data_IF_669988054793
#
_entry.id   IF_669988054793
#
_cell.length_a   1.000
_cell.length_b   1.000
_cell.length_c   1.000
_cell.angle_alpha   90.00
_cell.angle_beta   90.00
_cell.angle_gamma   90.00
#
_symmetry.space_group_name_H-M   'P 1'
#
loop_
_entity.id
_entity.type
_entity.pdbx_description
1 polymer ?
#
# COMPACT_ATOMS: atom_id res chain seq x y z
N UNK A 1 26.34 -12.28 -33.24
CA UNK A 1 25.94 -12.15 -32.44
C UNK A 1 24.64 -11.32 -32.02
N UNK A 2 23.88 -11.99 -31.86
CA UNK A 2 22.79 -11.46 -31.66
C UNK A 2 21.64 -12.70 -31.06
N UNK A 3 22.36 -13.31 -29.90
CA UNK A 3 21.33 -13.58 -29.02
C UNK A 3 20.52 -12.93 -27.92
N UNK A 4 19.51 -12.01 -29.02
CA UNK A 4 18.41 -11.20 -27.88
C UNK A 4 17.72 -12.13 -26.83
N UNK A 5 18.16 -12.33 -25.98
CA UNK A 5 17.09 -12.97 -24.51
C UNK A 5 15.83 -12.20 -24.69
N UNK A 6 15.26 -12.81 -25.37
CA UNK A 6 14.14 -12.35 -25.47
C UNK A 6 13.22 -13.23 -24.35
N UNK A 7 13.67 -12.40 -23.06
CA UNK A 7 12.69 -12.92 -22.35
C UNK A 7 10.80 -12.52 -22.18
N UNK A 8 10.26 -13.29 -22.18
CA UNK A 8 8.56 -13.01 -22.28
C UNK A 8 7.96 -11.91 -21.94
N UNK A 9 6.96 -11.71 -22.27
CA UNK A 9 6.52 -10.33 -21.22
C UNK A 9 5.76 -10.12 -20.29
N UNK A 10 6.25 -9.28 -19.42
CA UNK A 10 5.66 -9.66 -18.16
C UNK A 10 3.95 -9.67 -18.22
N UNK A 11 3.64 -10.92 -16.79
CA UNK A 11 2.17 -11.18 -16.80
C UNK A 11 1.56 -10.95 -15.46
N UNK A 12 0.46 -10.70 -15.34
CA UNK A 12 0.31 -10.47 -13.86
C UNK A 12 -0.96 -11.43 -13.61
N UNK A 13 -1.25 -12.23 -12.80
CA UNK A 13 -2.28 -13.70 -12.33
C UNK A 13 -2.72 -12.89 -11.07
N UNK A 14 -3.61 -12.76 -11.09
CA UNK A 14 -4.77 -12.32 -10.03
C UNK A 14 -4.99 -13.20 -8.72
N UNK A 15 -4.47 -13.23 -7.74
CA UNK A 15 -4.78 -14.41 -7.16
C UNK A 15 -5.75 -14.52 -5.84
N UNK A 16 -6.36 -13.32 -5.45
CA UNK A 16 -7.07 -13.08 -5.02
C UNK A 16 -7.56 -11.20 -4.25
N UNK A 17 -8.81 -10.76 -4.39
CA UNK A 17 -8.97 -9.42 -4.22
C UNK A 17 -10.10 -8.97 -3.31
N UNK A 18 -9.54 -8.50 -1.79
CA UNK A 18 -10.48 -8.61 -0.90
C UNK A 18 -10.49 -7.21 -0.14
N UNK A 19 -11.55 -6.13 -0.27
CA UNK A 19 -11.61 -4.66 0.28
C UNK A 19 -10.36 -4.13 -0.32
N UNK A 20 -9.62 -3.95 0.09
CA UNK A 20 -8.69 -2.93 0.44
C UNK A 20 -7.27 -3.82 0.11
N UNK A 21 -6.91 -4.92 -0.04
CA UNK A 21 -6.52 -6.04 -0.30
C UNK A 21 -6.23 -6.95 -1.25
N UNK A 22 -5.23 -6.27 -2.14
CA UNK A 22 -4.94 -7.37 -3.69
C UNK A 22 -3.77 -8.22 -3.48
N UNK A 23 -3.80 -9.68 -4.03
CA UNK A 23 -2.30 -10.46 -4.19
C UNK A 23 -2.20 -11.06 -5.15
N UNK A 24 -1.48 -10.65 -6.19
CA UNK A 24 -1.05 -11.04 -7.52
C UNK A 24 0.59 -12.21 -7.59
N UNK A 25 0.53 -12.40 -8.73
CA UNK A 25 1.67 -13.13 -9.02
C UNK A 25 2.33 -11.92 -10.32
N UNK A 26 3.92 -11.92 -10.26
CA UNK A 26 4.21 -11.18 -11.36
C UNK A 26 5.17 -12.12 -12.00
N UNK A 27 4.97 -12.15 -13.04
CA UNK A 27 6.27 -13.64 -13.77
C UNK A 27 6.77 -12.64 -14.91
N UNK A 28 7.75 -13.48 -15.29
CA UNK A 28 8.61 -13.18 -16.37
C UNK A 28 9.16 -11.79 -15.96
N UNK A 29 10.00 -11.33 -14.89
CA UNK A 29 9.99 -10.19 -14.06
C UNK A 29 11.35 -9.98 -13.63
N UNK A 30 11.82 -8.85 -13.37
CA UNK A 30 13.16 -8.99 -12.62
C UNK A 30 13.08 -8.37 -11.63
N UNK A 31 13.75 -8.86 -10.23
CA UNK A 31 13.84 -8.21 -9.01
C UNK A 31 14.04 -6.80 -9.14
N UNK A 32 14.61 -5.94 -9.95
CA UNK A 32 14.46 -4.52 -10.25
C UNK A 32 13.06 -4.01 -10.71
N UNK A 33 12.52 -4.65 -12.13
CA UNK A 33 11.04 -4.49 -11.98
C UNK A 33 10.15 -4.86 -10.90
N UNK A 34 10.18 -5.62 -10.08
CA UNK A 34 9.39 -5.79 -9.01
C UNK A 34 9.54 -5.05 -7.61
N UNK A 35 10.58 -4.16 -7.27
CA UNK A 35 10.81 -4.01 -6.22
C UNK A 35 10.98 -1.96 -6.92
N UNK A 36 10.89 -1.86 -8.67
CA UNK A 36 10.27 -0.49 -8.84
C UNK A 36 8.83 0.05 -8.44
N UNK A 37 7.82 -1.33 -9.24
CA UNK A 37 6.46 -1.66 -8.93
C UNK A 37 6.27 -1.12 -7.39
N UNK A 38 6.92 -2.28 -6.11
CA UNK A 38 6.41 -2.04 -5.12
C UNK A 38 6.93 -0.48 -4.49
N UNK A 39 7.95 0.40 -4.83
CA UNK A 39 8.20 1.48 -4.49
C UNK A 39 7.38 2.36 -4.66
N UNK A 40 7.00 2.44 -6.16
CA UNK A 40 6.29 3.11 -6.78
C UNK A 40 4.85 3.18 -6.41
N UNK A 41 4.18 2.28 -5.72
CA UNK A 41 2.90 1.80 -4.98
C UNK A 41 2.68 2.69 -3.79
N UNK A 42 4.21 2.75 -3.39
CA UNK A 42 4.28 3.57 -1.76
C UNK A 42 4.51 5.15 -2.12
N UNK A 43 5.17 5.64 -2.68
CA UNK A 43 5.74 7.00 -2.95
C UNK A 43 5.46 7.90 -4.37
N UNK A 44 4.85 6.72 -5.41
CA UNK A 44 4.83 7.64 -6.44
C UNK A 44 3.27 7.67 -7.02
N UNK A 45 2.30 7.27 -6.23
CA UNK A 45 0.69 7.36 -6.55
C UNK A 45 0.16 9.01 -5.83
N UNK A 46 -0.42 9.95 -6.57
CA UNK A 46 -1.34 10.39 -6.12
C UNK A 46 -2.19 10.51 -5.34
N UNK A 47 -2.54 11.19 -3.94
CA UNK A 47 -3.88 10.54 -2.94
C UNK A 47 -3.71 12.26 -2.61
N UNK A 48 -4.71 12.15 -1.85
CA UNK A 48 -5.45 13.38 -0.99
C UNK A 48 -5.25 13.07 0.44
N UNK A 49 -5.29 14.53 0.83
CA UNK A 49 -5.02 14.32 2.17
C UNK A 49 -4.73 15.95 2.69
N UNK A 50 -5.08 15.88 4.00
CA UNK A 50 -4.94 17.53 4.36
C UNK A 50 -3.59 17.81 4.66
N UNK A 51 -3.33 18.93 3.94
CA UNK A 51 -2.27 19.52 3.49
C UNK A 51 -1.88 21.11 4.41
N UNK A 52 -2.48 21.74 4.45
CA UNK A 52 -2.76 22.92 5.82
C UNK A 52 -4.31 23.01 6.14
N UNK A 53 -4.04 23.74 7.63
CA UNK A 53 -5.03 23.14 8.69
C UNK A 53 -5.40 25.20 9.15
N UNK A 54 -6.25 25.65 9.37
CA UNK A 54 -6.33 26.77 10.48
C UNK A 54 -7.33 26.41 11.26
N UNK A 55 -6.89 26.79 12.51
CA UNK A 55 -7.28 26.39 13.65
C UNK A 55 -7.60 27.80 13.54
N UNK A 56 -9.23 27.57 14.20
CA UNK A 56 -9.99 29.19 14.34
C UNK A 56 -10.19 29.29 15.97
N UNK A 57 -10.45 28.29 16.39
CA UNK A 57 -10.78 27.69 17.60
C UNK A 57 -10.33 26.78 18.77
N UNK A 58 -9.75 26.89 19.33
CA UNK A 58 -8.88 25.67 20.01
C UNK A 58 -8.84 25.88 21.76
N UNK A 59 -9.94 25.44 22.77
CA UNK A 59 -9.47 26.00 24.31
C UNK A 59 -9.29 24.56 24.67
N UNK A 60 -8.97 23.61 24.03
CA UNK A 60 -8.52 22.26 24.70
C UNK A 60 -6.91 22.08 25.39
N UNK A 61 -6.61 21.78 26.15
CA UNK A 61 -5.03 21.51 26.79
C UNK A 61 -4.50 20.95 25.78
N UNK A 62 -4.37 21.01 24.44
CA UNK A 62 -3.78 20.07 23.56
C UNK A 62 -2.96 21.44 22.61
N UNK A 63 -1.97 21.10 22.36
CA UNK A 63 -1.27 22.63 21.60
C UNK A 63 -1.90 22.25 19.72
N UNK A 64 -2.04 23.02 19.37
CA UNK A 64 -2.89 22.69 18.02
C UNK A 64 -1.97 22.06 16.85
N UNK A 65 -0.70 22.25 17.26
CA UNK A 65 0.19 20.78 15.65
C UNK A 65 -0.40 19.68 16.64
N UNK A 66 -0.36 19.15 17.77
CA UNK A 66 -1.10 17.95 17.87
C UNK A 66 -1.83 17.58 17.39
N UNK A 67 -3.17 18.38 17.60
CA UNK A 67 -4.54 18.59 16.65
C UNK A 67 -4.18 18.34 15.19
N UNK A 68 -3.74 19.33 14.46
CA UNK A 68 -3.22 19.55 13.27
C UNK A 68 -2.92 18.10 12.34
N UNK A 69 -1.80 17.66 13.14
CA UNK A 69 -0.47 16.29 13.00
C UNK A 69 -1.68 14.98 12.84
N UNK A 70 -2.68 14.78 13.84
CA UNK A 70 -3.62 13.86 13.93
C UNK A 70 -4.26 13.91 12.69
N UNK A 71 -5.32 15.25 12.48
CA UNK A 71 -6.65 15.61 11.57
C UNK A 71 -5.55 15.12 9.94
N UNK A 72 -4.01 15.57 9.61
CA UNK A 72 -3.69 15.63 8.91
C UNK A 72 -3.27 14.05 8.27
N UNK A 73 -3.10 13.06 9.20
CA UNK A 73 -2.79 11.47 9.25
C UNK A 73 -4.19 10.99 8.70
N UNK A 74 -5.57 11.49 8.82
CA UNK A 74 -6.63 10.66 8.41
C UNK A 74 -7.09 10.37 6.92
N UNK A 75 -6.43 9.26 6.24
CA UNK A 75 -6.71 8.77 5.36
C UNK A 75 -8.53 9.41 4.69
N UNK A 76 -8.36 10.00 3.33
CA UNK A 76 -9.49 10.41 2.28
C UNK A 76 -9.51 10.28 1.62
N UNK A 77 -10.90 9.71 1.02
CA UNK A 77 -10.89 9.27 -0.44
C UNK A 77 -10.33 10.06 -1.52
N UNK A 78 -9.84 10.17 -2.57
CA UNK A 78 -8.86 10.39 -3.37
C UNK A 78 -9.49 11.24 -4.58
N UNK A 79 -9.72 12.24 -4.43
CA UNK A 79 -10.60 12.69 -6.37
C UNK A 79 -9.61 13.33 -6.73
N UNK A 80 -9.40 12.22 -8.38
CA UNK A 80 -8.46 12.14 -9.46
C UNK A 80 -8.73 13.45 -10.02
N UNK A 81 -10.22 13.96 -10.04
CA UNK A 81 -10.10 15.52 -11.00
C UNK A 81 -9.32 16.49 -10.35
N UNK A 82 -8.69 16.55 -9.35
CA UNK A 82 -8.27 17.35 -7.99
C UNK A 82 -6.53 17.73 -9.16
N UNK A 83 -6.15 19.10 -9.65
CA UNK A 83 -4.81 19.44 -10.11
C UNK A 83 -3.82 19.27 -8.78
N UNK A 84 -2.85 17.81 -8.90
CA UNK A 84 -1.96 18.29 -8.10
C UNK A 84 -1.36 19.27 -7.38
N UNK A 85 -1.10 19.41 -6.49
CA UNK A 85 -0.28 20.63 -5.75
C UNK A 85 1.43 21.13 -6.85
N UNK A 86 1.95 20.32 -6.87
CA UNK A 86 3.37 20.41 -7.61
C UNK A 86 3.00 21.08 -9.24
N UNK A 87 1.76 20.72 -9.65
CA UNK A 87 1.07 20.85 -11.28
C UNK A 87 0.17 22.05 -11.28
N UNK A 88 -0.47 22.58 -10.24
CA UNK A 88 -1.00 23.82 -10.24
C UNK A 88 -0.45 25.09 -10.28
N UNK A 89 -1.10 26.24 -10.69
CA UNK A 89 0.02 27.09 -11.14
C UNK A 89 -1.21 28.46 -10.60
N UNK A 90 -2.01 27.92 -9.70
CA UNK A 90 -2.67 29.08 -9.12
C UNK A 90 -2.05 29.85 -7.96
N UNK A 91 -0.41 29.57 -7.27
CA UNK A 91 0.11 30.80 -6.50
C UNK A 91 -0.25 30.20 -4.90
N UNK A 92 -1.70 29.88 -4.69
CA UNK A 92 -2.37 29.97 -3.89
C UNK A 92 -1.92 29.26 -2.32
N UNK A 93 -1.74 29.47 -1.34
CA UNK A 93 -1.34 29.20 -0.08
C UNK A 93 -2.06 28.14 0.54
N UNK A 94 -3.55 28.22 0.49
CA UNK A 94 -4.78 27.19 0.14
C UNK A 94 -5.00 26.67 -0.80
N UNK A 95 -4.63 26.97 -1.85
CA UNK A 95 -4.89 26.61 -3.01
C UNK A 95 -6.19 26.98 -3.63
N UNK A 96 -6.76 26.15 -4.79
CA UNK A 96 -7.92 26.52 -5.85
C UNK A 96 -9.04 26.03 -5.61
N UNK A 97 -9.96 25.64 -6.46
CA UNK A 97 -11.12 24.87 -6.36
C UNK A 97 -10.82 23.68 -7.30
N UNK A 98 -9.94 24.30 -7.97
CA UNK A 98 -9.09 22.99 -8.87
C UNK A 98 -8.00 22.00 -8.62
N UNK A 99 -7.42 22.67 -7.22
CA UNK A 99 -6.57 21.62 -6.63
C UNK A 99 -6.54 21.52 -5.24
N UNK A 100 -7.54 22.15 -4.69
CA UNK A 100 -8.01 22.16 -3.26
C UNK A 100 -9.55 22.08 -2.65
N UNK A 101 -9.68 21.29 -1.82
CA UNK A 101 -11.28 20.68 -1.08
C UNK A 101 -11.19 21.44 0.39
N UNK A 102 -11.95 22.39 0.72
CA UNK A 102 -12.24 22.81 2.41
C UNK A 102 -12.84 21.74 2.44
N UNK A 103 -12.42 21.30 3.80
CA UNK A 103 -12.95 20.28 5.18
C UNK A 103 -13.11 21.14 6.48
N UNK A 104 -14.19 21.46 6.67
CA UNK A 104 -14.61 22.02 8.11
C UNK A 104 -14.83 20.83 9.16
N UNK A 105 -14.21 20.81 10.77
CA UNK A 105 -14.44 20.41 11.47
C UNK A 105 -15.09 21.61 12.55
N UNK A 106 -16.64 21.32 13.64
CA UNK A 106 -16.69 22.21 14.44
C UNK A 106 -17.36 21.48 15.72
N UNK A 107 -16.71 21.01 16.60
CA UNK A 107 -17.29 20.32 17.89
C UNK A 107 -17.27 21.53 18.56
N UNK A 108 -18.36 21.42 20.08
CA UNK A 108 -18.49 21.82 21.39
C UNK A 108 -19.00 20.68 22.14
N UNK A 109 -18.68 20.71 23.40
CA UNK A 109 -19.15 19.90 24.34
C UNK A 109 -19.50 20.55 25.51
N UNK A 110 -21.27 21.14 25.24
CA UNK A 110 -21.57 21.80 26.22
C UNK A 110 -21.94 21.75 27.68
N UNK A 111 -22.51 20.28 27.73
CA UNK A 111 -22.96 19.79 29.09
C UNK A 111 -22.12 18.43 29.93
N UNK A 112 -21.75 17.70 28.74
CA UNK A 112 -21.17 16.53 28.85
C UNK A 112 -19.76 16.03 27.96
N UNK A 113 -18.60 15.51 28.26
CA UNK A 113 -18.07 15.35 27.83
C UNK A 113 -17.83 14.61 26.19
N UNK A 114 -17.65 14.93 25.03
CA UNK A 114 -17.86 14.28 23.33
C UNK A 114 -16.50 14.28 23.04
N UNK A 115 -16.37 12.87 22.48
CA UNK A 115 -15.43 12.61 21.64
C UNK A 115 -15.59 13.24 20.26
N UNK A 116 -15.03 13.28 19.33
CA UNK A 116 -14.72 13.96 18.03
C UNK A 116 -14.22 12.95 17.31
N UNK A 117 -14.52 12.55 16.35
CA UNK A 117 -14.27 11.47 15.15
C UNK A 117 -14.11 11.90 13.96
N UNK A 118 -13.52 11.11 13.02
CA UNK A 118 -13.15 12.00 11.38
C UNK A 118 -14.62 11.78 11.19
N UNK A 119 -15.58 10.82 11.00
CA UNK A 119 -17.17 11.48 10.61
C UNK A 119 -17.55 12.76 10.70
N UNK A 120 -16.72 13.39 11.96
CA UNK A 120 -17.85 14.65 12.39
C UNK A 120 -17.06 15.94 11.50
N UNK A 121 -15.77 15.72 10.36
CA UNK A 121 -15.45 16.48 9.21
C UNK A 121 -16.68 16.19 8.05
N UNK A 122 -16.62 17.73 8.05
CA UNK A 122 -17.74 18.01 6.70
C UNK A 122 -16.99 18.53 5.31
N UNK A 123 -17.24 17.93 4.16
CA UNK A 123 -16.46 18.30 2.80
C UNK A 123 -17.15 18.91 2.36
N UNK A 124 -16.93 20.21 1.43
CA UNK A 124 -17.32 20.87 0.96
C UNK A 124 -17.90 20.11 -1.25
N UNK A 125 -16.79 18.71 -1.16
CA UNK A 125 -16.70 17.53 -1.75
C UNK A 125 -17.09 16.08 -1.49
N UNK A 126 -18.17 15.67 -1.76
CA UNK A 126 -18.78 14.28 -1.53
C UNK A 126 -17.13 13.69 -1.79
N UNK A 127 -16.65 13.61 -3.12
CA UNK A 127 -15.49 12.92 -3.44
C UNK A 127 -14.45 13.02 -2.52
N UNK A 128 -14.62 13.85 -1.43
CA UNK A 128 -13.25 13.75 -0.25
C UNK A 128 -13.78 13.43 0.95
N UNK A 129 -13.76 12.41 1.56
CA UNK A 129 -14.21 12.12 2.75
C UNK A 129 -13.48 11.31 3.46
N UNK A 130 -13.37 11.07 4.41
CA UNK A 130 -12.57 9.91 5.62
C UNK A 130 -13.36 8.78 5.09
N UNK A 131 -11.96 8.26 4.67
CA UNK A 131 -12.42 6.64 4.71
C UNK A 131 -13.06 5.98 5.60
N UNK A 132 -12.56 6.30 6.58
CA UNK A 132 -13.96 5.90 8.53
C UNK A 132 -14.27 6.71 9.23
N UNK A 133 -15.42 6.87 9.55
CA UNK A 133 -16.02 7.73 10.25
C UNK A 133 -15.30 7.43 11.62
N UNK A 134 -15.32 6.71 12.27
CA UNK A 134 -14.71 6.03 13.58
C UNK A 134 -13.07 6.28 13.92
N UNK A 135 -12.48 7.01 13.39
CA UNK A 135 -11.42 7.75 13.75
C UNK A 135 -11.54 8.29 14.73
N UNK A 136 -10.93 8.61 16.02
CA UNK A 136 -10.91 9.04 16.97
C UNK A 136 -10.01 10.42 17.33
N UNK A 137 -10.69 11.53 16.58
CA UNK A 137 -9.48 12.66 16.72
C UNK A 137 -9.13 13.72 18.45
N UNK A 138 -9.99 13.56 19.17
CA UNK A 138 -10.14 14.13 20.22
C UNK A 138 -11.29 13.96 21.36
N UNK A 139 -10.95 14.29 22.51
CA UNK A 139 -11.78 13.84 23.20
C UNK A 139 -12.17 15.44 23.97
N UNK A 140 -13.14 16.13 23.88
CA UNK A 140 -13.34 17.95 24.60
C UNK A 140 -13.90 16.97 25.97
N UNK A 141 -13.76 17.51 27.04
CA UNK A 141 -14.05 18.03 28.38
C UNK A 141 -15.38 18.81 28.47
N UNK A 142 -16.41 18.94 29.58
CA UNK A 142 -16.96 19.98 29.57
C UNK A 142 -16.49 21.71 29.02
N UNK A 143 -17.45 22.48 28.55
CA UNK A 143 -16.79 23.44 28.26
C UNK A 143 -15.90 23.91 26.95
N UNK A 144 -15.11 22.79 26.18
CA UNK A 144 -13.95 23.12 25.51
C UNK A 144 -14.83 22.91 24.10
N UNK A 145 -14.26 23.43 23.31
CA UNK A 145 -14.68 23.65 21.52
C UNK A 145 -13.39 23.84 20.42
N UNK A 146 -13.51 23.15 19.64
CA UNK A 146 -12.59 22.89 18.34
C UNK A 146 -13.39 23.17 17.36
N UNK A 147 -13.13 24.07 16.69
CA UNK A 147 -13.56 24.79 15.04
C UNK A 147 -11.89 25.00 14.53
N UNK A 148 -12.00 24.29 13.24
CA UNK A 148 -10.91 24.05 12.24
C UNK A 148 -11.53 23.72 10.72
N UNK A 149 -10.70 24.84 10.44
CA UNK A 149 -10.90 24.69 8.47
C UNK A 149 -9.09 23.98 7.99
N UNK A 150 -9.72 22.57 7.06
CA UNK A 150 -8.41 21.90 6.55
C UNK A 150 -8.37 21.86 4.95
N UNK A 151 -7.41 22.45 4.18
CA UNK A 151 -7.54 22.49 3.07
C UNK A 151 -6.78 20.77 2.78
N UNK A 152 -7.95 19.82 1.70
CA UNK A 152 -7.31 18.60 1.41
C UNK A 152 -6.55 19.04 -0.15
N UNK A 153 -5.38 17.95 -0.57
CA UNK A 153 -4.45 18.15 -1.92
C UNK A 153 -4.55 17.43 -2.65
N UNK A 154 -4.08 17.03 -3.48
CA UNK A 154 -3.28 15.70 -4.35
C UNK A 154 -1.79 15.73 -3.72
N UNK A 155 -1.22 14.64 -3.55
CA UNK A 155 0.39 14.72 -2.89
C UNK A 155 0.60 13.46 -3.44
N UNK A 156 1.77 13.24 -3.39
CA UNK A 156 2.99 12.03 -3.76
C UNK A 156 3.47 11.51 -1.94
N UNK A 157 3.16 9.80 -1.79
CA UNK A 157 3.82 9.83 -0.68
C UNK A 157 5.27 9.92 -0.34
N UNK A 158 6.20 10.01 -1.79
CA UNK A 158 7.46 11.19 -1.06
C UNK A 158 7.83 12.03 -0.48
N UNK A 159 6.85 12.88 -0.25
CA UNK A 159 7.03 14.05 0.00
C UNK A 159 6.64 13.96 2.07
N UNK A 160 5.30 12.97 2.11
CA UNK A 160 4.88 12.82 3.52
C UNK A 160 4.26 11.87 3.09
N UNK A 161 4.48 10.95 4.45
CA UNK A 161 3.76 9.97 4.87
C UNK A 161 1.92 9.60 4.15
N UNK A 162 1.12 11.10 4.84
CA UNK A 162 -0.08 11.73 4.94
C UNK A 162 -0.26 11.20 3.41
N UNK A 163 0.44 10.82 2.36
CA UNK A 163 -0.46 10.72 1.15
C UNK A 163 0.00 9.42 0.50
N UNK A 164 1.19 8.41 1.24
CA UNK A 164 0.90 7.01 1.30
C UNK A 164 -0.35 6.51 1.11
N UNK A 165 -1.09 5.54 -0.50
CA UNK A 165 -2.42 5.01 -0.29
C UNK A 165 -2.00 3.61 -0.06
N UNK A 166 -0.97 2.96 0.45
CA UNK A 166 -0.58 1.76 0.92
C UNK A 166 -0.21 1.71 2.13
N UNK A 167 -0.79 0.53 3.21
CA UNK A 167 -0.24 0.13 4.44
C UNK A 167 0.78 -0.95 4.03
N UNK A 168 0.70 -2.08 3.30
CA UNK A 168 1.34 -2.79 2.86
C UNK A 168 1.78 -2.58 1.40
N UNK A 169 2.97 -2.64 0.80
CA UNK A 169 3.18 -3.36 -0.76
C UNK A 169 4.42 -3.96 -0.24
N UNK A 170 4.48 -5.18 -0.42
CA UNK A 170 5.54 -6.31 -0.39
C UNK A 170 5.10 -7.49 -1.20
N UNK A 171 6.72 -7.95 -1.96
CA UNK A 171 6.81 -9.17 -2.38
C UNK A 171 7.43 -10.06 -2.05
N UNK A 172 7.41 -11.46 -2.65
CA UNK A 172 8.70 -12.55 -2.25
C UNK A 172 8.57 -13.49 -2.97
N UNK A 173 9.83 -13.89 -3.83
CA UNK A 173 9.83 -14.91 -4.91
C UNK A 173 8.58 -15.91 -4.87
N UNK A 174 8.19 -16.55 -5.83
CA UNK A 174 7.78 -17.32 -5.73
C UNK A 174 8.30 -19.19 -5.50
N UNK A 175 7.52 -19.65 -4.59
CA UNK A 175 8.23 -20.57 -3.74
C UNK A 175 8.15 -21.73 -4.85
N UNK A 176 9.39 -22.90 -4.65
CA UNK A 176 9.15 -24.31 -5.54
C UNK A 176 9.44 -24.87 -4.32
N UNK A 177 8.47 -26.17 -4.11
CA UNK A 177 8.64 -26.63 -3.43
C UNK A 177 8.63 -28.60 -4.03
N UNK A 178 10.05 -29.23 -4.09
CA UNK A 178 10.08 -30.49 -4.49
C UNK A 178 9.52 -31.76 -3.34
N UNK A 179 9.06 -32.67 -3.73
CA UNK A 179 9.30 -33.59 -2.60
C UNK A 179 9.36 -34.91 -3.60
N UNK A 180 10.65 -35.38 -2.74
CA UNK A 180 11.26 -36.82 -3.78
C UNK A 180 10.62 -37.94 -2.75
N UNK A 181 9.89 -38.40 -2.88
CA UNK A 181 8.99 -40.21 -2.77
C UNK A 181 9.87 -41.08 -1.93
N UNK A 182 10.82 -41.63 -2.84
CA UNK A 182 11.57 -42.57 -3.17
C UNK A 182 12.53 -42.33 -2.31
N UNK A 183 13.01 -41.26 -1.29
CA UNK A 183 13.72 -40.86 0.19
C UNK A 183 12.88 -40.73 1.10
N UNK A 184 11.51 -40.44 1.46
CA UNK A 184 11.07 -40.10 1.83
C UNK A 184 10.27 -41.56 2.74
N UNK A 185 10.67 -41.52 4.31
CA UNK A 185 10.29 -42.14 5.05
C UNK A 185 9.15 -42.09 6.00
N UNK A 186 8.39 -40.95 5.73
CA UNK A 186 7.31 -40.57 6.05
C UNK A 186 6.97 -40.26 7.66
N UNK A 187 8.26 -39.56 8.23
CA UNK A 187 8.36 -39.24 9.76
C UNK A 187 7.36 -38.29 9.81
N UNK A 188 7.07 -37.46 8.76
CA UNK A 188 6.44 -36.15 9.49
C UNK A 188 7.13 -34.68 9.92
N UNK A 189 8.65 -35.04 10.21
CA UNK A 189 8.96 -33.52 10.81
C UNK A 189 8.69 -32.40 10.02
N UNK A 190 8.89 -33.06 8.56
CA UNK A 190 8.80 -31.92 7.55
C UNK A 190 7.12 -30.42 7.40
N UNK A 191 6.35 -31.70 8.51
CA UNK A 191 5.20 -31.03 8.46
C UNK A 191 5.07 -30.67 9.62
N UNK A 192 5.48 -31.04 10.83
CA UNK A 192 5.40 -30.52 12.14
C UNK A 192 5.87 -29.39 12.43
N UNK A 193 7.42 -28.37 11.31
CA UNK A 193 8.19 -27.99 11.95
C UNK A 193 7.40 -26.45 11.20
N UNK A 194 6.59 -26.53 9.35
CA UNK A 194 6.23 -26.11 8.90
C UNK A 194 5.16 -24.97 9.79
N UNK A 195 5.58 -23.38 9.91
CA UNK A 195 4.69 -22.67 10.62
C UNK A 195 3.95 -22.59 9.62
N UNK A 196 3.60 -22.25 8.53
CA UNK A 196 3.19 -21.69 7.64
C UNK A 196 1.85 -22.91 7.29
N UNK A 197 2.30 -24.16 7.57
CA UNK A 197 1.32 -25.23 7.05
C UNK A 197 1.40 -25.39 5.71
N UNK A 198 2.56 -24.86 4.89
CA UNK A 198 2.39 -24.70 3.24
C UNK A 198 2.22 -26.34 3.18
N UNK A 199 3.01 -27.64 3.73
CA UNK A 199 3.02 -29.14 3.29
C UNK A 199 2.16 -29.79 4.81
N UNK A 200 1.60 -30.88 3.98
CA UNK A 200 0.79 -31.73 4.74
C UNK A 200 0.80 -32.94 4.56
N UNK A 201 0.70 -34.24 5.58
CA UNK A 201 0.46 -35.31 5.30
C UNK A 201 -0.65 -35.68 5.10
N UNK A 202 -1.76 -36.11 3.49
CA UNK A 202 -2.91 -36.62 3.66
C UNK A 202 -3.64 -37.88 3.92
N UNK A 203 -4.16 -38.21 4.73
CA UNK A 203 -4.63 -39.48 5.41
C UNK A 203 -4.50 -40.67 4.32
N UNK A 204 -4.04 -41.61 4.96
CA UNK A 204 -3.33 -42.65 3.99
C UNK A 204 -2.27 -42.60 3.66
N UNK A 205 -1.90 -41.40 3.22
CA UNK A 205 -0.09 -41.28 3.00
C UNK A 205 0.62 -41.19 3.33
N UNK A 206 1.81 -41.77 3.31
CA UNK A 206 3.23 -41.47 4.02
C UNK A 206 3.88 -40.28 3.53
N UNK A 207 4.29 -40.01 2.64
CA UNK A 207 4.98 -38.59 1.85
C UNK A 207 3.49 -37.27 1.66
N UNK A 208 4.39 -36.65 2.21
CA UNK A 208 4.11 -35.50 2.43
C UNK A 208 3.97 -34.65 1.09
N UNK A 209 2.47 -33.81 0.75
CA UNK A 209 1.82 -32.88 -0.41
C UNK A 209 2.02 -31.77 -0.23
N UNK A 210 2.22 -30.61 -0.98
CA UNK A 210 2.37 -29.02 -0.98
C UNK A 210 0.66 -28.69 -0.71
N UNK A 211 0.49 -28.22 0.34
CA UNK A 211 -1.13 -27.97 0.20
C UNK A 211 -1.28 -26.34 -0.05
N UNK A 212 -0.42 -25.74 0.37
CA UNK A 212 -0.44 -24.34 -0.58
C UNK A 212 1.05 -23.50 -0.46
N UNK A 213 0.97 -23.67 -1.66
CA UNK A 213 2.30 -23.23 -2.29
C UNK A 213 2.59 -21.77 -1.76
N UNK A 214 1.52 -20.85 -2.24
CA UNK A 214 1.52 -18.90 -1.60
C UNK A 214 1.85 -19.28 -0.30
N UNK A 215 1.47 -20.44 0.76
CA UNK A 215 1.46 -20.20 2.43
C UNK A 215 3.30 -20.22 3.00
N UNK A 216 4.01 -20.71 1.70
CA UNK A 216 5.42 -21.22 2.06
C UNK A 216 6.07 -19.78 2.03
N UNK A 217 7.22 -19.82 3.13
CA UNK A 217 7.85 -18.23 3.41
C UNK A 217 9.11 -18.80 2.83
N UNK A 218 9.84 -19.55 2.05
CA UNK A 218 11.11 -20.12 1.86
C UNK A 218 12.01 -20.27 2.86
N UNK A 219 11.50 -20.51 4.22
CA UNK A 219 12.84 -20.70 5.11
C UNK A 219 13.68 -21.60 5.43
N UNK A 220 13.13 -22.84 4.71
CA UNK A 220 14.02 -24.35 4.26
C UNK A 220 13.94 -24.92 6.00
N UNK A 221 13.14 -24.35 6.74
CA UNK A 221 12.99 -25.35 7.92
C UNK A 221 12.81 -26.85 7.86
N UNK A 222 11.73 -27.16 7.32
CA UNK A 222 11.55 -28.15 6.77
C UNK A 222 12.58 -29.10 5.79
N UNK A 223 13.45 -28.48 4.98
CA UNK A 223 14.82 -29.16 4.50
C UNK A 223 15.77 -29.65 5.51
N UNK A 224 16.43 -28.76 6.38
CA UNK A 224 16.77 -28.74 7.61
C UNK A 224 16.79 -30.27 8.74
N UNK A 225 15.54 -29.94 8.70
CA UNK A 225 14.79 -31.54 9.35
C UNK A 225 14.85 -32.59 8.75
N UNK A 226 14.71 -32.70 7.53
CA UNK A 226 15.02 -33.63 7.00
C UNK A 226 15.74 -34.47 7.17
N UNK A 227 15.78 -35.87 7.50
CA UNK A 227 17.15 -36.68 7.77
C UNK A 227 17.17 -37.40 6.56
N UNK A 228 16.35 -37.81 5.86
CA UNK A 228 16.25 -38.75 4.47
C UNK A 228 16.52 -37.21 3.25
N UNK A 229 16.84 -35.76 3.43
CA UNK A 229 16.98 -35.28 2.24
C UNK A 229 15.67 -35.47 1.25
N UNK A 230 14.11 -35.59 1.57
CA UNK A 230 13.39 -35.90 1.07
C UNK A 230 12.97 -35.00 0.53
N UNK A 231 12.65 -33.61 0.45
CA UNK A 231 12.28 -32.23 0.18
C UNK A 231 13.39 -31.34 0.02
N UNK A 232 13.00 -30.39 -0.67
CA UNK A 232 13.45 -29.01 -1.45
C UNK A 232 12.97 -27.87 -1.73
N UNK A 233 13.50 -26.95 -0.83
CA UNK A 233 12.66 -25.51 -0.80
C UNK A 233 13.88 -24.63 -1.78
N UNK A 234 13.41 -23.91 -3.13
CA UNK A 234 14.32 -23.25 -3.64
C UNK A 234 12.28 -22.22 -4.05
N UNK A 235 13.12 -20.94 -5.04
CA UNK A 235 12.78 -20.30 -5.53
C UNK A 235 12.72 -19.62 -7.05
N UNK A 236 11.40 -19.29 -7.64
CA UNK A 236 11.86 -19.03 -9.28
C UNK A 236 11.87 -17.58 -8.86
N UNK A 237 13.58 -17.43 -9.66
CA UNK A 237 14.03 -15.87 -9.58
C UNK A 237 13.11 -14.99 -10.56
N UNK A 238 12.42 -15.05 -11.61
CA UNK A 238 11.59 -14.56 -12.44
C UNK A 238 9.87 -14.32 -12.03
N UNK A 239 9.59 -14.52 -11.08
CA UNK A 239 7.73 -15.16 -10.44
C UNK A 239 8.17 -14.59 -9.08
N UNK A 240 7.21 -13.26 -8.93
CA UNK A 240 7.03 -12.88 -7.63
C UNK A 240 5.33 -12.59 -7.03
N UNK A 241 5.36 -13.30 -6.11
CA UNK A 241 4.11 -13.23 -4.98
C UNK A 241 3.87 -11.87 -4.68
N UNK A 242 3.48 -10.68 -4.56
CA UNK A 242 2.92 -9.59 -4.52
C UNK A 242 1.43 -9.95 -3.43
N UNK A 243 1.70 -8.88 -2.18
CA UNK A 243 0.79 -8.79 -1.31
C UNK A 243 0.38 -7.23 -1.23
N UNK A 244 -0.34 -6.48 -1.69
CA UNK A 244 -0.81 -4.86 -1.56
C UNK A 244 -1.95 -4.45 -0.81
N UNK A 245 -1.95 -3.82 0.21
CA UNK A 245 -2.76 -3.66 0.82
C UNK A 245 -3.06 -1.48 0.90
N UNK A 246 -4.09 -1.21 0.87
CA UNK A 246 -4.59 0.40 0.50
C UNK A 246 -4.82 0.66 1.79
N UNK A 247 -4.83 2.02 2.37
CA UNK A 247 -5.46 2.61 3.43
C UNK A 247 -6.88 2.79 3.10
N UNK A 248 -7.90 2.26 1.87
CA UNK A 248 -8.57 2.71 1.93
C UNK A 248 -8.87 4.47 0.56
N UNK A 249 -7.81 5.03 0.24
CA UNK A 249 -7.81 6.53 -0.21
C UNK A 249 -8.08 5.88 -1.93
N UNK A 250 -7.99 4.63 -2.31
CA UNK A 250 -7.58 4.00 -3.57
C UNK A 250 -7.88 2.93 -3.28
N UNK A 251 -9.07 2.20 -4.03
CA UNK A 251 -8.46 0.59 -4.31
C UNK A 251 -7.35 0.19 -5.31
N UNK A 252 -6.92 -0.93 -4.46
CA UNK A 252 -5.37 -1.56 -4.83
C UNK A 252 -5.25 -1.54 -6.12
N UNK A 253 -6.11 -1.94 -7.09
CA UNK A 253 -5.71 -2.10 -8.36
C UNK A 253 -5.77 -0.55 -9.35
N UNK A 254 -6.18 0.46 -8.93
CA UNK A 254 -5.93 1.98 -9.16
C UNK A 254 -4.42 2.28 -8.64
N UNK A 255 -4.44 1.94 -7.45
CA UNK A 255 -2.80 2.44 -6.99
C UNK A 255 -1.84 1.45 -8.24
N UNK A 256 -1.94 0.53 -8.19
CA UNK A 256 -1.09 -0.72 -9.10
C UNK A 256 -1.39 0.27 -10.38
N UNK A 257 -1.93 0.58 -10.71
CA UNK A 257 -2.43 0.89 -12.36
C UNK A 257 -1.34 2.22 -12.44
N UNK A 258 -1.85 3.25 -11.53
CA UNK A 258 -1.10 4.61 -11.08
C UNK A 258 0.19 4.41 -10.99
N UNK A 259 0.67 3.49 -10.00
CA UNK A 259 2.28 3.27 -9.97
C UNK A 259 3.03 2.75 -11.14
N UNK A 260 2.34 1.80 -11.98
CA UNK A 260 3.18 1.70 -13.12
C UNK A 260 2.86 2.52 -14.23
N UNK A 261 1.68 3.67 -14.09
CA UNK A 261 1.43 5.10 -15.39
C UNK A 261 2.75 5.72 -14.67
N UNK A 262 3.31 5.78 -13.48
CA UNK A 262 4.35 6.58 -12.75
C UNK A 262 5.38 6.19 -13.73
N UNK A 263 6.08 5.11 -13.17
CA UNK A 263 7.08 4.47 -13.97
C UNK A 263 7.32 4.75 -15.47
N UNK A 264 6.59 4.54 -15.92
CA UNK A 264 6.26 4.60 -17.83
C UNK A 264 6.40 6.36 -18.24
N UNK A 265 5.84 7.01 -17.08
CA UNK A 265 6.33 8.65 -17.11
C UNK A 265 7.72 9.23 -17.18
N UNK A 266 8.13 8.70 -15.99
CA UNK A 266 9.65 8.66 -15.40
C UNK A 266 10.47 8.69 -16.49
N UNK A 267 10.25 6.90 -16.84
CA UNK A 267 11.21 6.83 -18.61
C UNK A 267 11.19 7.69 -19.38
N UNK A 268 9.93 8.10 -19.74
CA UNK A 268 9.87 8.39 -20.95
C UNK A 268 10.33 9.91 -20.72
N UNK A 269 9.95 10.72 -19.47
CA UNK A 269 10.81 11.97 -19.40
C UNK A 269 12.13 11.94 -19.51
N UNK A 270 13.01 10.94 -18.70
CA UNK A 270 14.12 10.60 -19.06
C UNK A 270 14.82 10.57 -20.49
N UNK A 271 14.01 9.39 -20.86
CA UNK A 271 14.54 9.21 -22.57
C UNK A 271 14.23 10.79 -22.96
N UNK A 272 13.64 11.65 -22.95
CA UNK A 272 13.10 12.85 -23.63
C UNK A 272 14.42 13.76 -23.57
N UNK A 273 14.98 13.78 -21.93
CA UNK A 273 16.32 14.51 -21.73
C UNK A 273 17.38 13.88 -22.41
N UNK A 274 17.46 12.31 -22.72
CA UNK A 274 19.11 12.10 -23.28
C UNK A 274 18.53 12.50 -24.39
N UNK A 275 17.95 12.66 -25.34
CA UNK A 275 17.45 13.13 -27.13
C UNK A 275 17.57 14.40 -27.15
N UNK A 276 17.29 15.37 -26.20
CA UNK A 276 17.95 16.91 -26.36
C UNK A 276 19.11 17.02 -25.57
N UNK A 277 20.02 16.27 -24.94
CA UNK A 277 21.53 15.97 -24.60
C UNK A 277 22.47 15.50 -25.94
N UNK A 278 21.86 15.01 -26.92
CA UNK A 278 22.39 14.39 -28.24
C UNK A 278 22.55 15.52 -29.25
N UNK A 279 21.47 16.48 -29.27
CA UNK A 279 20.99 17.09 -29.97
C UNK A 279 22.45 18.07 -29.48
N UNK A 280 23.20 18.40 -28.86
CA UNK A 280 24.15 19.52 -28.46
C UNK A 280 25.42 19.00 -28.91
#
# INVERSE_FOLDING_TARGET
MDDECKMAPPQIEIISREGNRLRFILRNSSVALANAIRRACISEVYTTAIDLVAVVANNTPFHDEFIVHRIAMIPLTTDKSLIPKDKCTCGSRTGCEKCAVTLTLRAEARDQPVVVYSGDIQSERDTVKPVSDKIPIIKLARGQRLVIEAYARNGLGKWHAKWQPTTVAAYKYLPIIKIYPDRCDGCGKCVSICAPKAIHIPPGKRVPEVRDLLACTTCRDCMRECPMNAIEVSWDDTSFVFTLETTGTLPPEEVLKDAIGALISKFEEFRKELEELEVK
#
